data_IF_646081124842
#
_entry.id   IF_646081124842
#
_cell.length_a   1.000
_cell.length_b   1.000
_cell.length_c   1.000
_cell.angle_alpha   90.00
_cell.angle_beta   90.00
_cell.angle_gamma   90.00
#
_symmetry.space_group_name_H-M   'P 1'
#
loop_
_entity.id
_entity.type
_entity.pdbx_description
1 polymer ?
#
# COMPACT_ATOMS: atom_id res chain seq x y z
N UNK A 1 -37.54 22.72 0.98
CA UNK A 1 -36.91 21.62 0.69
C UNK A 1 -35.42 21.78 0.96
N UNK A 2 -34.50 21.08 2.37
CA UNK A 2 -33.36 21.10 2.24
C UNK A 2 -32.30 20.07 2.04
N UNK A 3 -32.83 19.00 1.04
CA UNK A 3 -32.46 17.57 0.84
C UNK A 3 -31.45 17.75 -0.62
N UNK A 4 -31.30 18.57 -1.42
CA UNK A 4 -31.02 18.60 -3.15
C UNK A 4 -29.38 19.18 -2.41
N UNK A 5 -28.75 20.22 -2.10
CA UNK A 5 -27.60 20.97 -1.77
C UNK A 5 -26.76 19.76 -0.74
N UNK A 6 -27.57 19.42 0.43
CA UNK A 6 -26.49 18.88 1.01
C UNK A 6 -26.48 17.64 0.71
N UNK A 7 -27.15 16.81 -0.14
CA UNK A 7 -26.60 15.74 -0.64
C UNK A 7 -25.58 16.14 -1.80
N UNK A 8 -25.65 17.01 -2.44
CA UNK A 8 -24.50 17.72 -3.11
C UNK A 8 -23.21 17.62 -2.50
N UNK A 9 -23.22 18.64 -1.53
CA UNK A 9 -22.31 19.03 -0.66
C UNK A 9 -21.53 17.50 -0.08
N UNK A 10 -22.27 16.42 0.16
CA UNK A 10 -21.77 14.99 0.80
C UNK A 10 -21.26 14.34 -0.40
N UNK A 11 -21.55 14.37 -1.58
CA UNK A 11 -21.10 13.36 -2.64
C UNK A 11 -19.62 14.47 -3.43
N UNK A 12 -19.85 15.29 -3.05
CA UNK A 12 -18.70 16.13 -3.06
C UNK A 12 -17.11 15.69 -1.84
N UNK A 13 -17.61 15.63 -1.45
CA UNK A 13 -16.66 15.27 -0.01
C UNK A 13 -16.45 13.54 0.23
N UNK A 14 -16.87 12.77 -0.37
CA UNK A 14 -16.67 11.36 -0.39
C UNK A 14 -15.53 11.16 -0.70
N UNK A 15 -15.22 11.52 -2.07
CA UNK A 15 -13.58 11.45 -3.42
C UNK A 15 -13.03 11.39 -1.79
N UNK A 16 -12.58 12.70 -1.40
CA UNK A 16 -11.62 13.22 -0.83
C UNK A 16 -11.47 12.36 0.70
N UNK A 17 -12.42 11.92 1.35
CA UNK A 17 -12.55 11.11 2.39
C UNK A 17 -11.82 9.57 1.97
N UNK A 18 -12.18 8.84 0.86
CA UNK A 18 -12.18 7.98 0.47
C UNK A 18 -10.30 8.04 0.25
N UNK A 19 -9.63 9.22 -0.80
CA UNK A 19 -8.34 9.43 -0.75
C UNK A 19 -7.45 9.36 0.79
N UNK A 20 -8.09 10.43 1.22
CA UNK A 20 -7.38 10.18 2.81
C UNK A 20 -7.53 9.27 3.58
N UNK A 21 -8.64 8.25 3.32
CA UNK A 21 -8.25 6.47 3.96
C UNK A 21 -6.89 5.68 3.18
N UNK A 22 -7.17 6.18 1.90
CA UNK A 22 -6.60 5.26 1.16
C UNK A 22 -4.41 5.42 1.33
N UNK A 23 -4.72 7.00 1.62
CA UNK A 23 -3.21 7.43 2.12
C UNK A 23 -3.16 7.06 3.46
N UNK A 24 -3.52 7.26 4.65
CA UNK A 24 -3.37 6.59 5.72
C UNK A 24 -2.85 5.35 5.14
N UNK A 25 -3.73 4.44 4.68
CA UNK A 25 -3.53 3.04 5.07
C UNK A 25 -1.91 2.88 3.81
N UNK A 26 -1.71 3.34 2.81
CA UNK A 26 -0.73 3.32 2.29
C UNK A 26 0.55 3.71 3.22
N UNK A 27 0.42 4.93 3.42
CA UNK A 27 1.81 5.53 4.87
C UNK A 27 1.57 4.38 5.70
N UNK A 28 1.08 3.57 6.35
CA UNK A 28 1.03 2.77 7.81
C UNK A 28 1.68 1.73 7.26
N UNK A 29 1.54 1.36 5.92
CA UNK A 29 2.10 0.09 4.87
C UNK A 29 3.60 0.43 4.87
N UNK A 30 4.00 1.31 4.14
CA UNK A 30 5.08 1.62 3.79
C UNK A 30 6.02 1.92 5.32
N UNK A 31 5.46 2.81 6.51
CA UNK A 31 6.14 2.59 7.68
C UNK A 31 6.58 1.63 8.08
N UNK A 32 5.53 0.89 7.99
CA UNK A 32 5.61 -1.28 9.03
C UNK A 32 6.84 -1.44 8.21
N UNK A 33 6.96 -1.11 6.77
CA UNK A 33 7.94 -1.89 5.72
C UNK A 33 9.22 -1.05 5.99
N UNK A 34 9.19 0.12 6.40
CA UNK A 34 10.81 0.73 7.09
C UNK A 34 10.91 0.67 8.24
N UNK A 35 10.17 0.34 8.67
CA UNK A 35 10.26 0.53 10.61
C UNK A 35 11.24 -1.38 10.35
N UNK A 36 10.72 -2.12 9.72
CA UNK A 36 11.61 -3.60 9.86
C UNK A 36 13.23 -3.62 9.08
N UNK A 37 12.97 -2.78 8.70
CA UNK A 37 14.22 -2.33 7.40
C UNK A 37 15.52 -1.48 7.89
N UNK A 38 14.77 -0.61 8.58
CA UNK A 38 15.88 1.03 8.88
C UNK A 38 16.52 0.62 10.23
N UNK A 39 15.81 -0.08 10.98
CA UNK A 39 16.53 -0.08 12.56
C UNK A 39 17.87 -1.08 13.10
N UNK A 40 18.65 -0.95 12.38
CA UNK A 40 20.06 -1.33 12.41
C UNK A 40 20.45 -2.88 12.69
N UNK A 41 21.68 -3.37 12.83
CA UNK A 41 22.91 -4.05 12.82
C UNK A 41 22.35 -5.51 12.15
N UNK A 42 21.42 -5.84 12.30
CA UNK A 42 20.49 -6.76 11.50
C UNK A 42 19.14 -7.26 10.23
N UNK A 43 18.77 -5.61 9.91
CA UNK A 43 17.65 -5.63 9.28
C UNK A 43 18.16 -6.05 7.87
N UNK A 44 17.89 -6.78 7.29
CA UNK A 44 18.13 -7.82 6.05
C UNK A 44 16.65 -7.56 5.83
N UNK A 45 16.22 -7.77 4.61
CA UNK A 45 15.04 -7.57 3.95
C UNK A 45 14.71 -9.22 4.33
N UNK A 46 14.50 -10.37 4.83
CA UNK A 46 14.32 -11.85 5.03
C UNK A 46 13.23 -12.12 4.25
N UNK A 47 12.39 -12.01 2.70
CA UNK A 47 11.54 -11.93 2.07
C UNK A 47 12.28 -12.87 0.91
N UNK A 48 11.64 -14.23 0.79
CA UNK A 48 12.28 -15.17 -0.15
C UNK A 48 13.02 -15.96 0.27
N UNK A 49 13.33 -16.78 2.28
CA UNK A 49 14.01 -17.24 2.29
C UNK A 49 14.06 -18.61 1.97
N UNK A 50 15.38 -18.95 1.45
CA UNK A 50 15.38 -20.67 1.29
C UNK A 50 16.13 -21.38 2.22
N UNK A 51 16.03 -22.52 2.11
CA UNK A 51 16.15 -23.65 3.16
C UNK A 51 18.20 -23.33 3.10
N UNK A 52 18.62 -22.95 2.06
CA UNK A 52 19.93 -23.06 1.87
C UNK A 52 20.67 -21.56 2.27
N UNK A 53 19.77 -20.61 2.34
CA UNK A 53 20.08 -19.45 2.80
C UNK A 53 19.75 -19.51 4.69
N UNK A 54 18.85 -19.89 4.91
CA UNK A 54 18.72 -20.32 6.54
C UNK A 54 19.81 -21.31 7.06
N UNK A 55 20.30 -21.70 6.39
CA UNK A 55 21.65 -22.91 7.03
C UNK A 55 22.47 -21.92 6.91
N UNK A 56 22.85 -21.56 5.86
CA UNK A 56 23.91 -20.60 6.05
C UNK A 56 23.99 -18.59 5.43
N UNK A 57 24.33 -18.22 6.57
CA UNK A 57 24.09 -17.18 7.12
C UNK A 57 25.03 -16.34 6.38
N UNK A 58 25.63 -16.79 5.26
CA UNK A 58 26.45 -16.02 4.52
C UNK A 58 26.29 -15.20 3.34
N UNK A 59 24.94 -16.24 2.95
CA UNK A 59 24.31 -16.11 1.58
C UNK A 59 22.81 -15.25 2.02
N UNK A 60 22.62 -14.62 3.14
CA UNK A 60 21.45 -13.99 3.58
C UNK A 60 21.37 -12.57 2.62
N UNK A 61 22.01 -12.25 1.63
CA UNK A 61 21.98 -11.00 1.01
C UNK A 61 21.25 -10.54 -0.49
N UNK A 62 20.81 -12.50 -1.10
CA UNK A 62 20.61 -12.48 -2.05
C UNK A 62 18.97 -11.89 -2.24
N UNK A 63 18.23 -11.43 -0.94
CA UNK A 63 16.76 -11.14 -1.37
C UNK A 63 16.30 -9.52 -1.38
N UNK A 64 17.44 -8.82 -0.86
CA UNK A 64 17.70 -7.73 -0.53
C UNK A 64 16.85 -6.25 -1.83
N UNK A 65 17.14 -6.73 -3.16
CA UNK A 65 16.33 -5.72 -4.48
C UNK A 65 15.12 -5.88 -4.28
N UNK A 66 14.22 -7.07 -4.03
CA UNK A 66 13.14 -7.55 -4.24
C UNK A 66 11.98 -6.67 -3.06
N UNK A 67 13.09 -6.71 -1.96
CA UNK A 67 12.20 -6.20 -0.84
C UNK A 67 12.28 -4.63 -0.99
N UNK A 68 13.28 -3.97 -1.60
CA UNK A 68 13.91 -2.47 -2.02
C UNK A 68 12.80 -2.19 -2.88
N UNK A 69 12.71 -3.04 -4.14
CA UNK A 69 11.45 -2.81 -4.85
C UNK A 69 10.22 -2.54 -3.84
N UNK A 70 9.40 -3.38 -3.39
CA UNK A 70 8.40 -2.91 -2.22
C UNK A 70 8.56 -2.13 -1.84
N UNK A 71 9.47 -1.91 -0.93
CA UNK A 71 9.25 -0.28 -0.35
C UNK A 71 9.23 0.93 -1.27
N UNK A 72 10.41 0.82 -2.54
CA UNK A 72 10.17 1.51 -3.32
C UNK A 72 8.30 2.02 -4.28
N UNK A 73 8.02 0.48 -4.78
CA UNK A 73 6.67 0.73 -4.88
C UNK A 73 5.68 1.01 -3.90
N UNK A 74 5.58 1.01 -2.30
CA UNK A 74 4.92 1.79 -1.50
C UNK A 74 5.18 3.29 -1.26
N UNK A 75 6.14 3.62 -1.70
CA UNK A 75 6.69 5.06 -1.70
C UNK A 75 6.08 5.61 -2.95
N UNK A 76 6.08 5.00 -4.10
CA UNK A 76 5.84 5.56 -4.96
C UNK A 76 4.24 5.83 -4.60
N UNK A 77 3.73 4.71 -4.39
CA UNK A 77 2.02 5.05 -4.44
C UNK A 77 1.55 5.73 -3.07
N UNK A 78 2.39 6.14 -2.10
CA UNK A 78 1.79 6.61 -1.17
C UNK A 78 2.45 8.31 -1.69
N UNK A 79 3.18 8.56 -2.51
CA UNK A 79 3.25 9.93 -3.00
C UNK A 79 2.24 10.09 -4.06
N UNK A 80 1.79 9.63 -4.79
CA UNK A 80 0.80 9.74 -5.79
C UNK A 80 -0.56 9.94 -5.46
N UNK A 81 -0.93 8.62 -3.81
CA UNK A 81 -2.17 9.10 -3.43
C UNK A 81 -1.87 10.51 -2.75
N UNK A 82 -0.52 10.90 -2.15
CA UNK A 82 -0.79 12.34 -1.53
C UNK A 82 -0.99 13.46 -2.53
N UNK A 83 -0.80 13.24 -3.94
CA UNK A 83 -0.49 14.52 -4.80
C UNK A 83 -2.37 14.30 -5.28
N UNK A 84 -2.64 13.25 -5.26
CA UNK A 84 -4.88 12.93 -5.27
C UNK A 84 -5.13 13.51 -4.36
N UNK A 85 -4.83 13.47 -3.10
CA UNK A 85 -5.33 14.14 -1.96
C UNK A 85 -5.31 15.66 -1.73
N UNK A 86 -4.23 16.10 -2.07
CA UNK A 86 -3.46 17.48 -2.50
C UNK A 86 -5.09 18.08 -3.58
N UNK A 87 -4.59 17.29 -4.45
CA UNK A 87 -6.04 17.68 -5.76
C UNK A 87 -6.95 17.82 -5.44
N UNK A 88 -7.70 16.85 -5.02
CA UNK A 88 -9.24 16.66 -4.42
C UNK A 88 -9.18 17.67 -2.96
N UNK A 89 -8.68 18.16 -1.94
CA UNK A 89 -8.86 18.63 -1.06
C UNK A 89 -8.79 20.58 -1.60
N UNK A 90 -7.63 20.66 -2.38
CA UNK A 90 -8.01 22.54 -3.26
C UNK A 90 -9.31 22.44 -3.46
N UNK A 91 -9.62 21.27 -4.61
CA UNK A 91 -10.97 21.29 -5.39
C UNK A 91 -12.16 21.84 -4.25
N UNK A 92 -11.94 20.71 -3.22
CA UNK A 92 -13.34 21.08 -1.94
C UNK A 92 -13.18 22.03 -1.53
N UNK A 93 -12.29 22.71 -0.77
CA UNK A 93 -11.69 23.82 -0.16
C UNK A 93 -12.11 24.93 -1.02
N UNK A 94 -11.65 25.43 -1.98
CA UNK A 94 -11.73 26.30 -2.82
C UNK A 94 -13.46 26.40 -3.83
N UNK A 95 -13.93 25.74 -3.76
CA UNK A 95 -14.78 25.01 -4.99
C UNK A 95 -14.28 25.22 -6.73
N UNK A 96 -13.24 24.89 -6.67
CA UNK A 96 -12.37 25.15 -7.80
C UNK A 96 -13.08 23.81 -8.48
N UNK A 97 -13.81 24.22 -9.98
CA UNK A 97 -14.13 23.24 -10.94
C UNK A 97 -13.24 23.21 -12.17
N UNK A 98 -12.15 22.23 -11.88
CA UNK A 98 -10.87 21.56 -12.85
C UNK A 98 -11.59 21.74 -14.23
N UNK A 99 -12.00 22.20 -15.08
CA UNK A 99 -12.26 22.24 -16.56
C UNK A 99 -11.55 21.62 -17.26
N UNK A 100 -10.05 21.48 -17.25
CA UNK A 100 -9.53 21.25 -18.04
C UNK A 100 -8.81 19.68 -18.50
N UNK A 101 -10.01 19.09 -19.84
CA UNK A 101 -10.11 17.49 -19.52
C UNK A 101 -8.25 16.84 -19.81
N UNK A 102 -6.90 17.84 -19.16
CA UNK A 102 -6.17 17.00 -19.48
C UNK A 102 -5.55 17.13 -17.54
N UNK A 103 -5.56 17.48 -16.94
CA UNK A 103 -6.04 17.38 -15.86
C UNK A 103 -6.67 16.06 -15.16
N UNK A 104 -7.69 15.67 -15.85
CA UNK A 104 -8.31 14.83 -15.40
C UNK A 104 -8.10 13.32 -15.92
N UNK A 105 -7.44 13.29 -17.36
CA UNK A 105 -6.33 11.84 -17.73
C UNK A 105 -5.05 12.01 -17.00
N UNK A 106 -4.56 12.68 -16.12
CA UNK A 106 -3.49 12.85 -15.24
C UNK A 106 -4.11 12.43 -13.70
N UNK A 107 -4.75 12.69 -13.53
CA UNK A 107 -5.40 12.08 -12.32
C UNK A 107 -6.02 10.59 -12.05
N UNK A 108 -6.39 10.13 -13.59
CA UNK A 108 -6.33 9.07 -13.60
C UNK A 108 -5.58 7.77 -13.92
N UNK A 109 -4.35 8.76 -14.52
CA UNK A 109 -3.40 8.16 -14.55
C UNK A 109 -2.29 7.63 -12.99
N UNK A 110 -2.33 8.50 -12.45
CA UNK A 110 -1.91 8.94 -11.14
C UNK A 110 -3.01 7.89 -10.29
N UNK A 111 -4.29 7.73 -10.11
CA UNK A 111 -4.77 6.52 -9.91
C UNK A 111 -4.55 4.92 -10.02
N UNK A 112 -4.72 4.58 -11.61
CA UNK A 112 -3.73 3.53 -11.97
C UNK A 112 -2.44 3.37 -11.07
N UNK A 113 -1.67 4.13 -11.42
CA UNK A 113 -0.34 3.85 -11.32
C UNK A 113 -0.19 3.76 -9.98
N UNK A 114 -0.52 4.36 -8.84
CA UNK A 114 -0.80 4.08 -7.63
C UNK A 114 -1.21 2.74 -6.87
N UNK A 115 -2.68 2.18 -7.84
CA UNK A 115 -2.74 0.62 -7.43
C UNK A 115 -2.20 -0.22 -8.13
N UNK A 116 -1.53 0.06 -9.13
CA UNK A 116 -0.48 -1.10 -9.31
C UNK A 116 0.39 -1.25 -8.55
N UNK A 117 1.33 -0.27 -7.95
CA UNK A 117 2.43 -0.04 -7.34
C UNK A 117 1.92 -0.74 -5.82
N UNK A 118 0.95 -0.60 -5.04
CA UNK A 118 0.01 -1.27 -4.29
C UNK A 118 0.10 -2.54 -4.36
N UNK A 119 -0.32 -2.89 -5.35
CA UNK A 119 -0.83 -4.67 -6.12
C UNK A 119 0.55 -5.02 -5.94
N UNK A 120 1.58 -4.50 -6.45
CA UNK A 120 3.35 -5.19 -6.21
C UNK A 120 3.72 -5.61 -5.26
N UNK A 121 3.64 -4.02 -3.80
CA UNK A 121 4.05 -4.24 -2.89
C UNK A 121 3.26 -5.32 -1.85
N UNK A 122 1.83 -5.49 -1.97
CA UNK A 122 1.23 -6.75 -1.49
C UNK A 122 1.37 -7.36 -2.07
N UNK A 123 1.44 -8.12 -2.99
CA UNK A 123 1.95 -9.46 -3.58
C UNK A 123 3.77 -9.97 -2.87
N UNK A 124 4.48 -8.98 -2.87
CA UNK A 124 5.74 -8.73 -3.24
C UNK A 124 6.10 -9.04 -1.20
N UNK A 125 5.35 -8.56 -0.67
CA UNK A 125 5.32 -8.66 0.75
C UNK A 125 4.96 -10.10 1.40
N UNK A 126 3.59 -10.58 0.95
CA UNK A 126 2.86 -11.26 1.18
C UNK A 126 3.72 -12.72 1.01
N UNK A 127 4.12 -13.02 -0.46
CA UNK A 127 4.10 -13.92 -1.04
C UNK A 127 5.67 -14.12 -0.70
N UNK A 128 6.93 -13.04 -0.44
CA UNK A 128 8.06 -13.09 0.29
C UNK A 128 7.91 -13.79 1.99
N UNK A 129 7.57 -12.66 2.26
CA UNK A 129 7.03 -13.06 4.07
C UNK A 129 6.58 -14.38 3.98
N UNK A 130 5.72 -15.24 3.20
CA UNK A 130 5.20 -16.42 3.46
C UNK A 130 6.05 -17.57 2.77
N UNK A 131 7.24 -17.45 1.95
CA UNK A 131 7.71 -18.27 1.73
C UNK A 131 8.95 -17.99 2.81
N UNK A 132 9.49 -16.99 3.34
CA UNK A 132 10.35 -17.20 4.56
C UNK A 132 9.88 -18.31 6.10
N UNK A 133 8.57 -18.03 5.78
CA UNK A 133 7.99 -18.69 6.87
C UNK A 133 8.00 -19.96 7.27
N UNK A 134 7.52 -20.46 5.41
CA UNK A 134 7.44 -22.01 5.43
C UNK A 134 8.59 -22.20 5.32
N UNK A 135 9.91 -21.94 4.71
CA UNK A 135 11.11 -22.38 5.17
C UNK A 135 11.83 -22.81 6.81
N UNK A 136 11.19 -21.38 7.35
CA UNK A 136 11.51 -21.92 8.69
C UNK A 136 10.64 -22.59 9.54
N UNK A 137 9.34 -22.63 9.46
CA UNK A 137 8.65 -23.58 9.90
C UNK A 137 9.05 -24.94 9.58
N UNK A 138 9.38 -25.46 8.52
CA UNK A 138 9.85 -26.57 7.71
C UNK A 138 11.02 -27.11 8.37
N UNK A 139 12.32 -26.40 8.83
CA UNK A 139 13.11 -26.47 9.34
C UNK A 139 13.03 -27.08 10.98
N UNK A 140 12.17 -25.95 11.84
CA UNK A 140 11.67 -26.48 13.12
C UNK A 140 11.06 -28.03 13.22
N UNK A 141 10.16 -28.14 11.82
CA UNK A 141 9.52 -29.74 11.96
C UNK A 141 10.73 -30.48 11.95
N UNK A 142 11.41 -29.88 11.54
CA UNK A 142 13.09 -31.38 10.79
C UNK A 142 13.71 -31.50 11.93
N UNK A 143 13.70 -31.02 13.05
CA UNK A 143 14.25 -30.59 14.40
C UNK A 143 15.69 -30.33 14.15
N UNK A 144 15.73 -29.74 13.16
CA UNK A 144 17.62 -28.77 12.29
C UNK A 144 17.15 -27.25 13.05
N UNK A 145 17.83 -27.11 14.01
CA UNK A 145 18.09 -25.64 14.70
C UNK A 145 18.88 -24.88 13.62
N UNK A 146 18.01 -23.78 12.78
CA UNK A 146 18.83 -22.94 11.60
C UNK A 146 20.39 -22.45 12.74
N UNK A 147 21.47 -22.61 11.61
CA UNK A 147 22.72 -21.80 12.29
C UNK A 147 22.19 -20.29 12.13
N UNK A 148 21.38 -20.05 11.82
CA UNK A 148 20.99 -18.42 12.48
C UNK A 148 20.40 -18.31 13.65
N UNK A 149 20.81 -17.61 14.47
CA UNK A 149 20.59 -17.11 15.75
C UNK A 149 19.33 -16.54 16.56
N UNK A 150 18.50 -16.79 15.28
CA UNK A 150 16.84 -16.50 15.19
C UNK A 150 16.29 -17.26 15.00
N UNK A 151 15.08 -17.74 16.06
CA UNK A 151 13.77 -18.51 15.28
C UNK A 151 13.04 -17.81 14.96
N UNK A 152 12.42 -17.59 13.75
CA UNK A 152 11.99 -16.65 13.38
C UNK A 152 10.40 -17.10 13.61
N UNK A 153 9.48 -16.11 14.49
CA UNK A 153 8.09 -15.90 14.85
C UNK A 153 7.34 -15.56 13.27
N UNK A 154 6.60 -16.43 12.61
CA UNK A 154 5.93 -15.79 11.61
C UNK A 154 4.79 -14.85 11.47
N UNK A 155 4.05 -15.13 12.76
CA UNK A 155 3.21 -14.18 13.25
C UNK A 155 2.96 -13.23 14.19
N UNK A 156 4.04 -12.33 14.76
CA UNK A 156 4.08 -12.06 16.20
C UNK A 156 5.77 -11.48 16.31
N UNK A 157 6.02 -10.73 17.59
CA UNK A 157 7.11 -10.43 17.85
C UNK A 157 8.44 -11.11 17.48
N UNK A 158 9.01 -10.81 17.27
CA UNK A 158 11.07 -11.90 18.02
C UNK A 158 11.44 -11.17 19.07
N UNK A 159 12.00 -12.15 19.71
CA UNK A 159 12.72 -12.41 20.91
C UNK A 159 14.02 -12.88 20.84
N UNK A 160 15.05 -12.70 21.29
CA UNK A 160 16.22 -12.94 21.19
C UNK A 160 16.98 -13.21 22.41
N UNK A 161 17.05 -14.08 22.77
CA UNK A 161 17.45 -14.67 24.60
C UNK A 161 16.95 -13.34 25.64
N UNK A 162 15.63 -13.54 25.18
CA UNK A 162 14.28 -12.65 26.32
C UNK A 162 14.47 -10.80 26.15
N UNK A 163 15.44 -10.92 25.23
CA UNK A 163 15.37 -9.08 24.99
C UNK A 163 14.47 -9.49 23.50
N UNK A 164 13.78 -7.91 23.27
CA UNK A 164 12.98 -7.57 22.29
C UNK A 164 11.95 -6.78 22.40
N UNK A 165 11.10 -6.35 21.37
CA UNK A 165 10.65 -7.08 20.00
C UNK A 165 11.65 -6.74 18.89
N UNK A 166 12.58 -7.27 17.89
CA UNK A 166 13.43 -7.17 17.52
C UNK A 166 12.54 -7.35 16.03
N UNK A 167 13.01 -5.98 14.79
CA UNK A 167 13.02 -6.82 13.34
C UNK A 167 13.78 -8.05 12.61
N UNK A 168 13.02 -8.65 11.72
CA UNK A 168 11.50 -8.59 11.38
C UNK A 168 10.85 -9.39 11.91
N UNK A 169 9.60 -8.20 12.58
CA UNK A 169 8.64 -8.82 12.80
C UNK A 169 7.23 -8.87 11.89
N UNK A 170 6.97 -10.64 11.68
CA UNK A 170 5.96 -10.76 10.92
C UNK A 170 4.77 -10.50 10.79
N UNK A 171 3.93 -10.08 12.38
CA UNK A 171 2.80 -9.21 12.32
C UNK A 171 2.60 -8.21 11.42
N UNK A 172 4.04 -7.11 11.43
CA UNK A 172 4.23 -6.20 11.36
C UNK A 172 4.40 -6.39 9.20
N UNK A 173 4.87 -7.11 8.66
CA UNK A 173 4.75 -7.48 7.37
C UNK A 173 3.31 -8.22 6.99
N UNK A 174 2.41 -8.51 7.97
CA UNK A 174 1.18 -9.12 7.63
C UNK A 174 0.27 -7.99 7.85
N UNK A 175 0.78 -7.19 8.36
CA UNK A 175 -0.28 -5.76 8.54
C UNK A 175 -0.02 -4.30 7.34
N UNK A 176 1.19 -4.59 7.03
CA UNK A 176 1.78 -3.95 5.96
C UNK A 176 1.35 -4.49 5.07
N UNK A 177 1.05 -5.75 4.32
CA UNK A 177 0.58 -6.41 2.79
C UNK A 177 -1.10 -5.98 3.12
N UNK A 178 -1.94 -6.02 4.45
CA UNK A 178 -3.41 -5.68 4.23
C UNK A 178 -3.30 -4.92 4.23
N UNK A 179 -2.32 -3.37 4.99
CA UNK A 179 -3.16 -1.89 4.56
C UNK A 179 -2.53 -1.50 3.02
N UNK A 180 -1.80 -2.34 2.27
CA UNK A 180 -1.67 -2.18 0.85
C UNK A 180 -2.46 -2.54 0.12
N UNK A 181 -3.27 -3.77 0.60
CA UNK A 181 -4.35 -3.84 -0.37
C UNK A 181 -5.57 -3.17 -0.09
N UNK A 182 -5.84 -3.66 1.02
CA UNK A 182 -6.71 -2.37 1.65
C UNK A 182 -6.55 -0.62 0.80
N UNK A 183 -5.79 -0.21 0.83
CA UNK A 183 -5.28 1.04 0.04
C UNK A 183 -5.21 0.96 -1.77
N UNK A 184 -4.93 0.00 -1.51
CA UNK A 184 -5.33 0.07 -3.38
C UNK A 184 -6.62 -0.13 -4.00
N UNK A 185 -7.92 -1.34 -3.27
CA UNK A 185 -9.11 -1.41 -3.03
C UNK A 185 -9.98 -0.06 -2.92
N UNK A 186 -9.10 0.63 -2.00
CA UNK A 186 -9.69 2.26 -1.70
C UNK A 186 -9.61 3.16 -2.60
N UNK A 187 -8.79 3.18 -3.51
CA UNK A 187 -8.28 3.81 -4.39
C UNK A 187 -8.69 3.14 -5.89
N UNK A 188 -9.19 2.04 -5.86
CA UNK A 188 -9.87 1.85 -7.24
C UNK A 188 -11.71 2.31 -6.90
N UNK A 189 -11.93 1.83 -5.39
CA UNK A 189 -13.57 2.74 -5.92
C UNK A 189 -13.50 4.20 -5.82
N UNK A 190 -12.61 4.86 -5.46
CA UNK A 190 -12.11 6.36 -5.37
C UNK A 190 -12.29 6.56 -7.46
N UNK A 191 -11.32 5.58 -7.51
CA UNK A 191 -11.37 6.24 -8.99
C UNK A 191 -12.69 5.91 -9.64
N UNK A 192 -13.16 4.61 -9.22
CA UNK A 192 -14.61 3.83 -9.99
C UNK A 192 -15.77 4.86 -10.08
N UNK A 193 -15.49 5.80 -8.52
CA UNK A 193 -16.76 7.50 -8.47
C UNK A 193 -16.31 7.56 -8.98
N UNK A 194 -15.22 8.45 -9.02
CA UNK A 194 -14.62 9.79 -10.45
C UNK A 194 -15.28 9.40 -11.48
N UNK A 195 -14.50 8.57 -12.25
CA UNK A 195 -15.31 7.87 -13.74
C UNK A 195 -16.76 8.14 -13.85
N UNK A 196 -17.79 7.25 -12.68
CA UNK A 196 -19.14 7.55 -12.73
C UNK A 196 -19.74 8.69 -12.59
N UNK A 197 -19.04 9.82 -11.93
CA UNK A 197 -19.66 11.45 -11.85
C UNK A 197 -19.11 12.16 -12.82
N UNK A 198 -17.99 12.24 -13.41
CA UNK A 198 -17.45 12.70 -14.46
C UNK A 198 -18.27 12.15 -16.10
N UNK A 199 -19.09 11.27 -15.96
CA UNK A 199 -19.99 10.53 -17.21
C UNK A 199 -21.38 11.36 -16.90
N UNK A 200 -21.76 10.98 -15.32
CA UNK A 200 -23.10 12.11 -15.33
C UNK A 200 -22.83 13.18 -15.48
N UNK A 201 -22.05 14.00 -15.34
CA UNK A 201 -21.48 15.69 -15.58
C UNK A 201 -21.59 15.81 -16.92
N UNK A 202 -21.14 14.52 -18.07
CA UNK A 202 -21.05 15.02 -19.64
C UNK A 202 -22.68 14.66 -20.32
N UNK A 203 -23.57 13.97 -19.42
CA UNK A 203 -24.95 13.85 -20.06
C UNK A 203 -25.67 15.14 -19.27
N UNK A 204 -25.50 15.95 -18.52
CA UNK A 204 -26.23 16.96 -18.39
C UNK A 204 -25.66 18.34 -18.85
N UNK A 205 -24.23 18.40 -19.23
CA UNK A 205 -24.46 19.84 -19.81
C UNK A 205 -24.52 18.99 -21.58
N UNK A 206 -24.67 18.03 -21.96
CA UNK A 206 -25.21 17.64 -23.66
C UNK A 206 -27.08 18.14 -23.56
N UNK A 207 -27.60 17.82 -22.34
CA UNK A 207 -29.05 18.23 -22.13
C UNK A 207 -29.23 19.39 -22.36
N UNK A 208 -28.35 20.07 -21.80
CA UNK A 208 -28.50 22.10 -21.54
C UNK A 208 -28.11 22.49 -22.91
N UNK A 209 -27.84 21.56 -23.86
CA UNK A 209 -27.26 22.47 -25.37
C UNK A 209 -28.26 21.13 -26.41
N UNK A 210 -29.16 21.82 -26.73
CA UNK A 210 -29.55 21.21 -27.63
C UNK A 210 -28.96 21.75 -28.82
N UNK A 211 -28.64 20.69 -29.87
CA UNK A 211 -28.42 20.75 -30.82
C UNK A 211 -29.37 21.51 -31.89
N UNK A 212 -29.01 22.69 -32.64
CA UNK A 212 -29.76 23.24 -33.42
C UNK A 212 -30.59 22.43 -34.17
#
# INVERSE_FOLDING_TARGET
MPNAEIIKQILSVVPLAVLLLSLGAAGTSLGLLQANINNGMRSRCNFFISYTQAMDSSLVNYNEPTCKLSIASATIATICLALLTAIELIRVSFHINVKTSIAKIIQVGIYVGSILFLFITTIVVSAGWGKTCATYNNLSRTGITPNSYFKINCNGPQHSYGYGPYPPNGADFIAAAVFACVSAVLAAGALCYCIVKQMRSKDHDNELTPTN
#
